data_IF_050709001631
#
_entry.id   IF_050709001631
#
_cell.length_a   1.000
_cell.length_b   1.000
_cell.length_c   1.000
_cell.angle_alpha   90.00
_cell.angle_beta   90.00
_cell.angle_gamma   90.00
#
_symmetry.space_group_name_H-M   'P 1'
#
loop_
_entity.id
_entity.type
_entity.pdbx_description
1 polymer ?
#
# COMPACT_ATOMS: atom_id res chain seq x y z
N UNK A 1 20.27 -61.55 -5.86
CA UNK A 1 20.03 -61.51 -3.87
C UNK A 1 21.50 -60.23 -4.29
N UNK A 2 21.39 -59.56 -3.36
CA UNK A 2 22.13 -58.23 -3.07
C UNK A 2 22.49 -56.94 -4.01
N UNK A 3 22.19 -55.93 -3.54
CA UNK A 3 22.20 -54.75 -4.33
C UNK A 3 23.35 -53.80 -3.45
N UNK A 4 24.16 -53.58 -4.33
CA UNK A 4 25.24 -52.29 -3.97
C UNK A 4 24.51 -51.16 -3.45
N UNK A 5 25.49 -50.65 -2.24
CA UNK A 5 25.30 -49.51 -1.68
C UNK A 5 26.66 -48.04 -2.79
N UNK A 6 25.60 -47.67 -1.76
CA UNK A 6 26.76 -45.73 -1.87
C UNK A 6 27.02 -45.16 -3.20
N UNK A 7 26.80 -43.70 -3.16
CA UNK A 7 26.79 -42.70 -3.53
C UNK A 7 25.85 -41.29 -3.11
N UNK A 8 26.37 -40.56 -1.85
CA UNK A 8 25.85 -39.60 -1.30
C UNK A 8 25.99 -38.51 -2.14
N UNK A 9 24.86 -37.61 -2.42
CA UNK A 9 25.28 -36.29 -2.99
C UNK A 9 23.67 -35.52 -2.36
N UNK A 10 24.26 -34.99 -0.50
CA UNK A 10 23.81 -34.22 -0.18
C UNK A 10 23.85 -32.81 -0.71
N UNK A 11 22.06 -32.68 -1.26
CA UNK A 11 21.74 -31.74 -2.14
C UNK A 11 22.00 -31.07 -0.76
N UNK A 12 22.45 -29.66 -0.51
CA UNK A 12 22.59 -28.41 0.37
C UNK A 12 21.33 -27.79 0.04
N UNK A 13 20.14 -28.12 0.85
CA UNK A 13 19.48 -27.04 1.25
C UNK A 13 19.66 -26.17 1.83
N UNK A 14 19.70 -25.09 1.57
CA UNK A 14 19.74 -23.54 2.38
C UNK A 14 18.76 -23.85 3.15
N UNK A 15 18.67 -23.72 4.37
CA UNK A 15 17.31 -23.55 5.61
C UNK A 15 16.62 -22.91 4.80
N UNK A 16 15.10 -22.64 4.70
CA UNK A 16 14.33 -21.62 4.79
C UNK A 16 14.36 -20.56 5.53
N UNK A 17 14.32 -19.46 5.35
CA UNK A 17 14.55 -18.14 5.77
C UNK A 17 13.68 -18.05 6.82
N UNK A 18 13.70 -17.91 8.59
CA UNK A 18 13.22 -18.25 9.63
C UNK A 18 12.51 -16.94 9.49
N UNK A 19 11.60 -17.06 9.02
CA UNK A 19 10.20 -15.89 8.83
C UNK A 19 9.98 -16.00 10.95
N UNK A 20 10.83 -14.94 11.15
CA UNK A 20 10.58 -14.62 12.41
C UNK A 20 9.34 -14.25 12.59
N UNK A 21 8.31 -14.67 13.55
CA UNK A 21 7.24 -13.62 13.69
C UNK A 21 6.84 -12.74 14.72
N UNK A 22 6.40 -11.39 14.66
CA UNK A 22 6.73 -10.59 15.88
C UNK A 22 6.40 -10.79 17.23
N UNK A 23 6.74 -10.69 17.95
CA UNK A 23 6.32 -11.21 19.31
C UNK A 23 5.20 -10.29 19.81
N UNK A 24 4.77 -10.61 20.87
CA UNK A 24 3.58 -9.62 21.37
C UNK A 24 4.21 -8.72 22.29
N UNK A 25 5.51 -8.76 22.73
CA UNK A 25 5.73 -7.55 23.58
C UNK A 25 7.32 -6.38 22.25
N UNK A 26 7.35 -7.44 21.33
CA UNK A 26 7.95 -6.43 20.60
C UNK A 26 6.76 -5.55 19.78
N UNK A 27 5.36 -6.22 19.43
CA UNK A 27 4.59 -5.56 19.24
C UNK A 27 4.03 -4.16 19.72
N UNK A 28 3.55 -4.40 20.90
CA UNK A 28 2.86 -3.41 21.69
C UNK A 28 4.36 -2.10 22.01
N UNK A 29 5.47 -2.90 22.06
CA UNK A 29 6.43 -1.79 22.08
C UNK A 29 6.83 -0.90 21.12
N UNK A 30 6.89 -1.18 19.54
CA UNK A 30 6.67 -1.07 18.48
C UNK A 30 5.06 0.70 17.85
N UNK A 31 3.81 -0.18 18.40
CA UNK A 31 2.80 0.66 18.42
C UNK A 31 2.85 1.58 19.45
N UNK A 32 3.50 1.28 20.62
CA UNK A 32 3.35 2.52 21.75
C UNK A 32 4.49 3.26 21.03
N UNK A 33 5.64 3.34 20.31
CA UNK A 33 6.16 4.01 19.96
C UNK A 33 6.13 5.05 18.97
N UNK A 34 5.12 4.44 18.22
CA UNK A 34 4.62 5.10 16.41
C UNK A 34 3.29 5.75 17.04
N UNK A 35 2.31 5.23 17.90
CA UNK A 35 1.26 6.28 18.03
C UNK A 35 1.31 7.66 19.28
N UNK A 36 1.15 8.46 19.00
CA UNK A 36 1.03 9.85 19.70
C UNK A 36 0.37 9.39 20.76
N UNK A 37 -0.66 9.13 20.97
CA UNK A 37 -1.23 8.82 22.76
C UNK A 37 -2.13 7.84 23.18
N UNK A 38 -1.05 6.69 22.99
CA UNK A 38 -1.12 5.00 23.08
C UNK A 38 -1.73 5.21 24.26
N UNK A 39 -3.28 4.15 24.70
CA UNK A 39 -3.71 3.57 25.58
C UNK A 39 -3.18 2.06 25.91
N UNK A 40 -3.34 1.73 27.29
CA UNK A 40 -3.37 0.02 27.69
C UNK A 40 -4.26 -0.63 26.91
N UNK A 41 -5.54 -0.22 27.07
CA UNK A 41 -6.67 -0.65 26.50
C UNK A 41 -6.98 -1.03 25.16
N UNK A 42 -7.13 -0.23 24.52
CA UNK A 42 -6.59 0.32 23.26
C UNK A 42 -5.38 -1.22 22.74
N UNK A 43 -4.11 -1.30 22.79
CA UNK A 43 -3.25 -1.73 22.75
C UNK A 43 -3.36 -3.10 23.12
N UNK A 44 -3.81 -3.94 24.16
CA UNK A 44 -4.80 -4.86 24.48
C UNK A 44 -5.48 -5.40 23.41
N UNK A 45 -6.51 -4.37 23.62
CA UNK A 45 -7.59 -5.21 22.29
C UNK A 45 -7.12 -5.54 20.93
N UNK A 46 -6.47 -4.30 20.92
CA UNK A 46 -5.60 -4.56 19.10
C UNK A 46 -4.54 -5.92 19.01
N UNK A 47 -3.65 -5.80 20.18
CA UNK A 47 -2.99 -7.31 20.31
C UNK A 47 -3.81 -8.57 20.42
N UNK A 48 -4.70 -8.70 21.08
CA UNK A 48 -5.68 -9.55 20.80
C UNK A 48 -6.36 -9.79 19.43
N UNK A 49 -6.71 -8.78 18.64
CA UNK A 49 -7.22 -8.96 17.25
C UNK A 49 -6.02 -9.63 16.43
N UNK A 50 -4.55 -9.23 16.41
CA UNK A 50 -3.54 -9.44 15.95
C UNK A 50 -3.09 -10.71 16.12
N UNK A 51 -3.58 -11.40 17.10
CA UNK A 51 -2.91 -12.98 17.38
C UNK A 51 -4.35 -13.41 17.05
N UNK A 52 -5.47 -13.34 16.13
CA UNK A 52 -6.71 -13.79 16.18
C UNK A 52 -7.06 -14.41 14.42
N UNK A 53 -6.76 -13.49 13.38
CA UNK A 53 -7.20 -13.86 12.48
C UNK A 53 -6.25 -14.79 11.24
N UNK A 54 -4.66 -14.15 11.30
CA UNK A 54 -4.03 -14.69 10.31
C UNK A 54 -2.92 -15.06 10.87
N UNK A 55 -1.49 -15.60 10.30
CA UNK A 55 -0.25 -15.67 10.78
C UNK A 55 0.69 -14.62 9.79
N UNK A 56 1.31 -13.70 10.94
CA UNK A 56 1.70 -12.07 10.45
C UNK A 56 0.65 -10.98 10.69
N UNK A 57 -0.63 -11.13 10.84
CA UNK A 57 -1.21 -10.19 11.21
C UNK A 57 -0.89 -9.18 12.07
N UNK A 58 0.17 -9.24 12.75
CA UNK A 58 0.65 -8.14 13.80
C UNK A 58 1.33 -7.24 13.44
N UNK A 59 2.59 -7.92 12.28
CA UNK A 59 3.38 -7.34 11.36
C UNK A 59 2.48 -6.50 10.18
N UNK A 60 1.76 -7.22 9.71
CA UNK A 60 0.61 -6.08 8.49
C UNK A 60 0.11 -4.72 9.70
N UNK A 61 -0.55 -4.96 10.81
CA UNK A 61 -1.10 -3.96 11.62
C UNK A 61 -0.03 -2.89 11.90
N UNK A 62 1.28 -3.56 12.16
CA UNK A 62 2.52 -2.18 11.92
C UNK A 62 2.88 -1.79 11.01
N UNK A 63 2.97 -2.49 10.31
CA UNK A 63 3.45 -1.99 8.64
C UNK A 63 2.02 -0.36 8.03
N UNK A 64 1.00 -1.13 8.40
CA UNK A 64 -0.49 -0.45 8.40
C UNK A 64 -0.26 0.77 8.65
N UNK A 65 -0.13 1.13 10.24
CA UNK A 65 0.39 2.12 11.42
C UNK A 65 1.04 2.68 10.83
N UNK A 66 2.49 1.95 10.48
CA UNK A 66 4.08 2.89 10.22
C UNK A 66 3.77 3.53 8.32
N UNK A 67 2.87 2.82 7.71
CA UNK A 67 2.25 3.38 6.59
C UNK A 67 1.52 4.95 6.82
N UNK A 68 0.33 5.01 7.69
CA UNK A 68 -0.47 5.68 7.98
C UNK A 68 0.02 6.53 8.32
N UNK A 69 1.18 6.56 9.69
CA UNK A 69 1.98 7.95 10.16
C UNK A 69 2.79 8.74 9.53
N UNK A 70 2.90 8.03 8.20
CA UNK A 70 4.06 8.55 7.28
C UNK A 70 3.07 9.42 6.20
N UNK A 71 1.77 9.19 5.97
CA UNK A 71 1.22 9.25 5.03
C UNK A 71 -0.14 10.50 5.34
N UNK A 72 -0.36 10.37 6.56
CA UNK A 72 -1.36 11.49 7.44
C UNK A 72 -1.18 12.10 8.48
N UNK A 73 -2.39 12.66 8.87
CA UNK A 73 -1.81 13.99 10.17
C UNK A 73 -1.61 12.64 11.58
N UNK A 74 -1.07 12.69 12.66
CA UNK A 74 -0.61 12.76 13.50
C UNK A 74 -2.39 12.26 14.43
N UNK A 75 -3.41 12.55 14.22
CA UNK A 75 -4.53 13.05 14.73
C UNK A 75 -5.59 11.99 13.70
N UNK A 76 -5.00 11.91 12.72
CA UNK A 76 -5.41 10.84 11.75
C UNK A 76 -5.16 9.83 12.50
N UNK A 77 -3.72 9.51 12.37
CA UNK A 77 -3.00 7.69 13.25
C UNK A 77 -3.40 7.68 14.45
N UNK A 78 -3.54 8.81 15.28
CA UNK A 78 -4.47 8.14 16.51
C UNK A 78 -6.00 8.14 16.76
N UNK A 79 -6.66 8.52 15.51
CA UNK A 79 -8.24 8.38 15.33
C UNK A 79 -8.24 6.77 14.81
N UNK A 80 -7.42 6.31 13.92
CA UNK A 80 -7.17 4.94 13.03
C UNK A 80 -6.69 3.76 14.12
N UNK A 81 -5.99 4.15 15.06
CA UNK A 81 -5.54 3.75 16.98
C UNK A 81 -6.88 3.11 17.51
N UNK A 82 -7.46 4.74 17.64
CA UNK A 82 -9.06 4.19 18.74
C UNK A 82 -9.86 3.75 18.27
N UNK A 83 -10.13 4.01 16.55
CA UNK A 83 -11.30 2.74 15.92
C UNK A 83 -10.46 1.39 16.16
N UNK A 84 -9.55 1.20 15.53
CA UNK A 84 -8.96 -0.45 15.61
C UNK A 84 -8.84 -1.19 17.19
N UNK A 85 -8.43 -0.23 18.22
CA UNK A 85 -8.76 -0.20 19.27
C UNK A 85 -10.48 -0.96 20.20
N UNK A 86 -11.48 -0.70 19.48
CA UNK A 86 -12.54 -1.15 20.38
C UNK A 86 -12.55 -2.22 20.60
N UNK A 87 -13.20 -2.74 21.83
CA UNK A 87 -12.85 -4.37 21.56
C UNK A 87 -13.89 -4.91 20.87
N UNK A 88 -13.59 -6.30 20.78
CA UNK A 88 -14.48 -7.16 19.80
C UNK A 88 -14.82 -6.56 18.22
N UNK A 89 -13.82 -5.89 17.93
CA UNK A 89 -14.20 -4.98 16.46
C UNK A 89 -12.93 -5.71 15.77
N UNK A 90 -11.79 -4.88 16.06
CA UNK A 90 -10.35 -4.97 14.90
C UNK A 90 -10.93 -4.19 13.91
N UNK A 91 -9.51 -3.85 13.10
CA UNK A 91 -9.32 -3.42 12.01
C UNK A 91 -8.52 -3.92 11.11
N UNK A 92 -8.72 -4.49 9.76
CA UNK A 92 -7.59 -4.97 8.95
C UNK A 92 -7.60 -4.33 8.17
N UNK A 93 -5.88 -4.03 7.89
CA UNK A 93 -5.29 -3.61 7.68
C UNK A 93 -5.56 -2.43 6.04
N UNK A 94 -6.85 -2.91 5.83
CA UNK A 94 -7.27 -2.11 4.52
C UNK A 94 -8.06 -1.28 4.85
N UNK A 95 -9.08 -1.85 5.83
CA UNK A 95 -9.76 -0.84 6.71
C UNK A 95 -9.23 0.08 7.37
N UNK A 96 -8.26 -0.13 7.94
CA UNK A 96 -7.52 1.26 8.55
C UNK A 96 -6.82 2.24 7.42
N UNK A 97 -6.45 1.80 5.88
CA UNK A 97 -6.30 2.82 4.97
C UNK A 97 -7.48 3.37 4.85
N UNK A 98 -8.47 2.71 4.37
CA UNK A 98 -10.10 3.36 4.51
C UNK A 98 -10.27 4.62 4.81
N UNK A 99 -10.48 4.22 6.38
CA UNK A 99 -10.78 4.88 8.18
C UNK A 99 -9.59 5.81 7.85
N UNK A 100 -8.11 6.26 7.69
CA UNK A 100 -7.24 7.10 7.65
C UNK A 100 -8.06 7.83 6.50
N UNK A 101 -8.13 7.80 5.25
CA UNK A 101 -8.91 8.80 4.28
C UNK A 101 -10.02 9.37 4.68
N UNK A 102 -11.07 8.57 5.46
CA UNK A 102 -12.21 8.92 6.19
C UNK A 102 -12.01 10.26 6.98
N UNK A 103 -11.11 9.52 7.83
CA UNK A 103 -10.71 10.57 8.90
C UNK A 103 -10.31 11.90 8.52
N UNK A 104 -9.21 11.72 7.72
CA UNK A 104 -8.10 13.16 7.14
C UNK A 104 -8.98 14.09 6.20
N UNK A 105 -10.51 13.47 5.62
CA UNK A 105 -11.87 14.37 5.23
C UNK A 105 -12.47 14.98 6.02
N UNK A 106 -12.15 15.01 7.13
CA UNK A 106 -13.42 15.12 8.47
C UNK A 106 -14.30 14.54 8.45
N UNK A 107 -14.46 13.07 7.65
CA UNK A 107 -16.01 12.28 7.84
C UNK A 107 -16.35 12.02 9.13
N UNK A 108 -17.46 12.33 9.89
CA UNK A 108 -18.08 11.92 11.30
C UNK A 108 -17.95 10.17 11.36
N UNK A 109 -16.90 10.12 12.51
CA UNK A 109 -17.04 8.85 13.16
C UNK A 109 -17.86 7.69 12.68
N UNK A 110 -19.12 8.09 12.93
CA UNK A 110 -20.25 7.37 12.78
C UNK A 110 -21.01 7.09 11.17
N UNK A 111 -20.41 7.89 10.33
CA UNK A 111 -20.26 8.24 9.01
C UNK A 111 -19.30 6.32 8.64
N UNK A 112 -18.11 6.59 9.13
CA UNK A 112 -17.18 5.46 8.86
C UNK A 112 -17.75 3.81 9.09
N UNK A 113 -18.92 3.73 9.00
CA UNK A 113 -19.64 1.98 9.64
C UNK A 113 -18.89 1.14 8.58
N UNK A 114 -19.38 0.17 9.16
CA UNK A 114 -18.76 -1.13 8.46
C UNK A 114 -19.34 -1.33 7.18
N UNK A 115 -20.55 -0.84 6.32
CA UNK A 115 -21.37 -1.05 5.25
C UNK A 115 -20.35 0.12 4.05
N UNK A 116 -19.43 0.82 4.64
CA UNK A 116 -18.03 1.26 4.17
C UNK A 116 -16.86 0.40 4.09
N UNK A 117 -16.76 -0.61 4.58
CA UNK A 117 -15.58 -1.42 4.58
C UNK A 117 -15.24 -2.72 3.41
N UNK A 118 -16.41 -2.69 2.88
CA UNK A 118 -16.28 -3.65 1.41
C UNK A 118 -15.79 -2.83 0.30
N UNK A 119 -15.80 -1.20 0.73
CA UNK A 119 -15.37 -0.73 -0.63
C UNK A 119 -13.53 0.19 -0.21
N UNK A 120 -13.25 -0.88 1.14
CA UNK A 120 -11.94 -0.98 1.54
C UNK A 120 -11.11 -2.00 1.23
N UNK A 121 -11.66 -2.81 0.39
CA UNK A 121 -11.26 -4.29 0.05
C UNK A 121 -10.30 -4.22 -0.95
N UNK A 122 -10.19 -2.88 -1.64
CA UNK A 122 -8.94 -2.77 -2.53
C UNK A 122 -7.96 -2.20 -1.89
N UNK A 123 -8.11 -1.37 -1.11
CA UNK A 123 -6.14 -1.16 0.07
C UNK A 123 -5.84 -2.94 0.25
N UNK A 124 -4.66 -3.06 -0.16
CA UNK A 124 -3.75 -3.66 0.35
C UNK A 124 -2.55 -3.48 1.65
N UNK A 125 -2.62 -4.48 2.14
CA UNK A 125 -2.07 -4.68 3.56
C UNK A 125 -0.15 -3.51 2.87
N UNK A 126 0.18 -3.16 3.71
CA UNK A 126 1.53 -2.55 4.00
C UNK A 126 2.47 -3.85 3.50
N UNK A 127 3.52 -3.92 2.78
CA UNK A 127 4.70 -5.35 3.07
C UNK A 127 5.38 -4.99 4.38
N UNK A 128 5.31 -3.61 3.77
CA UNK A 128 6.84 -3.29 4.97
C UNK A 128 6.85 -1.82 5.59
N UNK A 129 7.58 -1.68 6.46
CA UNK A 129 6.84 -0.29 7.47
C UNK A 129 7.10 1.23 6.76
N UNK A 130 8.50 1.31 5.75
CA UNK A 130 8.98 1.92 4.54
C UNK A 130 8.05 1.97 2.96
N UNK A 131 7.46 1.41 2.75
CA UNK A 131 6.25 1.28 1.76
C UNK A 131 5.70 2.74 1.68
N UNK A 132 5.96 3.01 0.44
CA UNK A 132 4.89 4.27 -0.66
C UNK A 132 3.92 3.92 -1.04
N UNK A 133 2.87 5.09 -1.14
CA UNK A 133 1.55 4.44 -1.37
C UNK A 133 1.89 4.82 -3.17
N UNK A 134 0.87 3.95 -3.31
CA UNK A 134 0.86 3.78 -5.09
C UNK A 134 -0.42 3.74 -5.66
N UNK A 135 -1.56 4.37 -4.67
CA UNK A 135 -2.57 5.41 -5.05
C UNK A 135 -2.50 6.58 -6.47
N UNK A 136 -2.81 6.51 -7.31
CA UNK A 136 -3.35 7.95 -7.64
C UNK A 136 -4.61 7.91 -8.55
N UNK A 137 -4.75 9.27 -8.90
CA UNK A 137 -6.02 9.97 -9.39
C UNK A 137 -6.07 9.28 -10.88
N UNK A 138 -7.01 9.37 -11.57
CA UNK A 138 -7.30 9.18 -12.75
C UNK A 138 -8.54 9.84 -13.59
N UNK A 139 -8.44 10.78 -14.54
CA UNK A 139 -9.35 11.58 -14.76
C UNK A 139 -9.18 10.77 -16.34
N UNK A 140 -10.47 10.23 -17.23
CA UNK A 140 -10.47 9.68 -18.64
C UNK A 140 -11.31 11.11 -18.98
N UNK A 141 -10.92 11.74 -20.38
CA UNK A 141 -11.55 12.83 -20.88
C UNK A 141 -12.34 11.99 -22.26
N UNK A 142 -13.35 11.62 -22.50
CA UNK A 142 -14.21 11.05 -23.54
C UNK A 142 -15.24 12.14 -23.81
N UNK A 143 -15.06 12.32 -25.13
CA UNK A 143 -16.38 13.37 -26.06
C UNK A 143 -16.69 14.62 -25.42
N UNK A 144 -15.88 15.38 -24.71
CA UNK A 144 -15.73 16.33 -23.78
C UNK A 144 -16.37 16.89 -22.73
N UNK A 145 -16.47 14.73 -22.41
CA UNK A 145 -16.96 14.88 -20.79
C UNK A 145 -15.85 13.97 -19.89
N UNK A 146 -15.48 14.50 -18.41
CA UNK A 146 -14.59 13.92 -17.56
C UNK A 146 -15.16 12.93 -16.58
N UNK A 147 -14.56 11.55 -16.33
CA UNK A 147 -14.95 11.16 -15.94
C UNK A 147 -13.87 10.38 -14.55
N UNK A 148 -14.00 10.53 -13.48
CA UNK A 148 -13.04 10.28 -12.20
C UNK A 148 -13.08 9.01 -12.21
N UNK A 149 -11.63 8.55 -11.78
CA UNK A 149 -11.27 7.33 -11.00
C UNK A 149 -10.43 7.37 -10.17
N UNK A 150 -9.60 6.00 -9.79
CA UNK A 150 -8.35 5.84 -9.13
C UNK A 150 -7.85 4.92 -9.69
N UNK A 151 -6.52 4.41 -9.76
CA UNK A 151 -5.38 3.45 -9.33
C UNK A 151 -5.18 3.03 -8.08
N UNK A 152 -4.77 1.62 -7.80
CA UNK A 152 -3.90 1.42 -6.63
C UNK A 152 -2.50 0.76 -6.88
N UNK A 153 -2.33 0.73 -8.59
CA UNK A 153 -1.19 0.42 -8.94
C UNK A 153 -0.13 1.75 -9.95
N UNK A 154 -0.18 2.69 -9.16
CA UNK A 154 0.86 3.84 -9.92
C UNK A 154 2.09 3.56 -9.73
N UNK A 155 2.93 3.56 -10.88
CA UNK A 155 4.11 3.17 -11.38
C UNK A 155 4.16 1.40 -12.00
N UNK A 156 3.33 1.24 -11.78
CA UNK A 156 2.80 -0.70 -12.33
C UNK A 156 2.83 -0.52 -13.82
N UNK A 157 2.40 0.15 -14.98
CA UNK A 157 1.85 0.38 -15.73
C UNK A 157 2.00 1.43 -17.05
N UNK A 158 1.82 1.44 -17.88
CA UNK A 158 2.10 2.77 -18.85
C UNK A 158 1.09 3.34 -19.00
N UNK A 159 0.55 4.67 -18.90
CA UNK A 159 -0.85 5.17 -18.92
C UNK A 159 -1.12 5.50 -20.69
N UNK A 160 0.42 5.83 -21.03
CA UNK A 160 0.26 5.98 -22.56
C UNK A 160 -0.57 4.40 -23.38
N UNK A 161 0.33 3.42 -23.23
CA UNK A 161 -0.01 2.27 -23.69
C UNK A 161 -1.64 1.58 -23.07
N UNK A 162 -1.99 1.98 -21.84
CA UNK A 162 -3.22 1.86 -21.81
C UNK A 162 -4.51 2.56 -22.28
N UNK A 163 -4.41 3.98 -22.57
CA UNK A 163 -4.73 4.53 -23.57
C UNK A 163 -4.85 4.02 -25.08
N UNK A 164 -4.06 3.80 -25.50
CA UNK A 164 -4.05 3.05 -26.90
C UNK A 164 -4.61 1.83 -26.71
N UNK A 165 -4.74 0.77 -26.15
CA UNK A 165 -5.24 -0.53 -25.85
C UNK A 165 -6.83 0.13 -25.65
N UNK A 166 -7.39 1.11 -24.57
CA UNK A 166 -8.07 0.84 -24.81
C UNK A 166 -8.94 1.37 -26.08
N UNK A 167 -8.78 2.90 -27.14
CA UNK A 167 -8.49 2.78 -28.05
C UNK A 167 -9.14 1.94 -29.01
N UNK A 168 -8.25 0.96 -29.12
CA UNK A 168 -8.31 -0.38 -30.25
C UNK A 168 -9.58 -1.01 -29.59
N UNK A 169 -9.54 -1.24 -27.98
CA UNK A 169 -10.72 -2.14 -28.14
C UNK A 169 -12.16 -1.42 -27.97
N UNK A 170 -12.11 -0.48 -28.00
CA UNK A 170 -13.73 0.70 -27.91
C UNK A 170 -14.19 0.16 -29.17
N UNK A 171 -12.82 0.69 -30.24
CA UNK A 171 -13.33 0.25 -31.66
C UNK A 171 -14.25 -1.26 -31.87
N UNK A 172 -13.00 -1.77 -31.35
CA UNK A 172 -13.38 -3.78 -31.76
C UNK A 172 -14.74 -4.19 -30.89
N UNK A 173 -15.19 -3.96 -29.71
CA UNK A 173 -15.98 -4.03 -28.97
C UNK A 173 -17.62 -2.93 -29.28
N UNK A 174 -17.43 -2.12 -29.48
CA UNK A 174 -18.41 -0.83 -29.64
C UNK A 174 -18.53 -0.42 -27.98
N UNK A 175 -17.65 -0.60 -27.59
CA UNK A 175 -17.96 0.21 -26.05
C UNK A 175 -17.26 1.33 -25.99
N UNK A 176 -17.39 2.41 -25.02
CA UNK A 176 -16.93 3.94 -24.73
C UNK A 176 -15.24 3.24 -24.79
N UNK A 177 -14.39 4.03 -24.72
CA UNK A 177 -12.88 4.15 -24.18
C UNK A 177 -12.61 4.12 -22.64
N UNK A 178 -13.62 4.63 -22.07
CA UNK A 178 -14.04 4.96 -20.58
C UNK A 178 -14.35 3.65 -20.10
N UNK A 179 -14.87 2.34 -20.89
CA UNK A 179 -15.64 1.24 -20.27
C UNK A 179 -14.11 0.09 -20.74
N UNK A 180 -13.51 0.65 -21.94
CA UNK A 180 -12.45 -0.49 -22.34
C UNK A 180 -11.42 -0.25 -20.93
N UNK A 181 -11.13 0.87 -20.84
CA UNK A 181 -9.97 1.20 -19.87
C UNK A 181 -10.02 0.39 -18.69
N UNK A 182 -11.58 0.08 -17.67
CA UNK A 182 -11.77 -0.72 -17.14
C UNK A 182 -11.74 -2.24 -16.91
N UNK A 183 -10.78 -2.82 -17.99
CA UNK A 183 -10.87 -4.25 -18.60
C UNK A 183 -9.68 -4.65 -18.88
N UNK A 184 -9.03 -3.53 -18.41
CA UNK A 184 -7.28 -4.21 -18.54
C UNK A 184 -7.08 -4.25 -16.91
N UNK A 185 -5.86 -5.34 -16.88
CA UNK A 185 -5.20 -4.98 -15.82
C UNK A 185 -3.36 -4.56 -16.23
N UNK A 186 -2.79 -4.43 -14.66
CA UNK A 186 -1.70 -4.00 -15.09
C UNK A 186 -0.40 -4.49 -15.87
N UNK A 187 -0.46 -5.46 -16.45
CA UNK A 187 -0.12 -5.84 -17.68
C UNK A 187 -0.81 -5.77 -18.99
N UNK A 188 -1.59 -5.22 -19.15
CA UNK A 188 -2.31 -4.79 -20.01
C UNK A 188 -3.39 -5.92 -20.70
N UNK A 189 -3.28 -6.87 -19.78
CA UNK A 189 -4.13 -7.86 -20.27
C UNK A 189 -5.92 -7.81 -19.59
N UNK A 190 -6.96 -8.37 -20.62
CA UNK A 190 -7.89 -7.97 -20.52
C UNK A 190 -8.35 -9.25 -19.14
N UNK A 191 -9.24 -8.42 -18.58
CA UNK A 191 -9.04 -9.83 -16.88
C UNK A 191 -10.71 -9.51 -16.70
N UNK A 192 -11.40 -10.28 -15.92
CA UNK A 192 -12.41 -10.04 -15.36
C UNK A 192 -12.30 -8.82 -14.36
N UNK A 193 -13.69 -8.31 -14.36
CA UNK A 193 -13.89 -6.91 -14.23
C UNK A 193 -13.62 -6.06 -13.18
N UNK A 194 -13.20 -6.60 -11.37
CA UNK A 194 -13.15 -6.22 -10.54
C UNK A 194 -11.83 -6.15 -9.73
N UNK A 195 -11.50 -6.97 -9.49
CA UNK A 195 -10.28 -7.63 -8.63
C UNK A 195 -9.11 -7.34 -9.35
N UNK A 196 -9.18 -6.87 -10.98
CA UNK A 196 -7.68 -7.27 -11.69
C UNK A 196 -7.76 -5.83 -12.15
N UNK A 197 -8.70 -4.79 -12.51
CA UNK A 197 -8.62 -3.35 -13.02
C UNK A 197 -8.01 -2.43 -13.04
N UNK A 198 -6.95 -2.34 -13.73
CA UNK A 198 -5.87 -0.76 -13.61
C UNK A 198 -6.02 0.24 -13.02
N UNK A 199 -7.62 0.66 -13.36
CA UNK A 199 -8.29 1.75 -12.86
C UNK A 199 -9.81 1.09 -12.32
N UNK A 200 -10.40 1.38 -11.20
CA UNK A 200 -11.27 0.52 -10.07
C UNK A 200 -12.32 1.89 -10.49
N UNK A 201 -13.47 1.60 -10.70
CA UNK A 201 -14.66 1.58 -10.94
C UNK A 201 -14.82 2.66 -9.26
N UNK A 202 -15.15 3.89 -9.31
CA UNK A 202 -15.09 4.50 -7.62
C UNK A 202 -16.57 3.76 -7.69
N UNK A 203 -17.33 4.00 -6.42
CA UNK A 203 -17.63 4.64 -5.30
C UNK A 203 -17.77 5.98 -5.48
N UNK A 204 -18.24 6.72 -5.61
CA UNK A 204 -17.99 8.12 -6.20
C UNK A 204 -17.71 8.96 -4.56
N UNK A 205 -18.22 8.32 -3.65
CA UNK A 205 -17.33 8.84 -2.39
C UNK A 205 -16.09 9.07 -2.13
N UNK A 206 -15.49 7.49 -2.69
CA UNK A 206 -13.89 7.40 -2.59
C UNK A 206 -13.24 8.45 -3.07
N UNK A 207 -13.36 8.66 -4.48
CA UNK A 207 -12.76 9.54 -5.34
C UNK A 207 -12.75 10.91 -5.14
N UNK A 208 -14.09 11.39 -4.52
CA UNK A 208 -14.28 12.69 -3.87
C UNK A 208 -13.33 12.80 -2.97
N UNK A 209 -12.89 11.92 -1.92
CA UNK A 209 -12.38 11.90 -1.15
C UNK A 209 -10.81 11.89 -1.43
N UNK A 210 -10.17 11.16 -1.96
CA UNK A 210 -9.31 10.82 -2.55
C UNK A 210 -8.87 12.15 -3.02
N UNK A 211 -9.67 12.94 -4.12
CA UNK A 211 -9.79 14.46 -5.07
C UNK A 211 -9.60 15.67 -4.08
N UNK A 212 -9.98 15.35 -2.70
CA UNK A 212 -9.99 16.10 -1.04
C UNK A 212 -8.82 16.31 -1.11
N UNK A 213 -7.98 14.88 -0.70
CA UNK A 213 -7.11 14.48 -0.32
C UNK A 213 -5.71 15.05 -1.03
N UNK A 214 -5.44 15.00 -1.97
CA UNK A 214 -3.94 14.92 -2.86
C UNK A 214 -3.47 16.42 -2.37
N UNK A 215 -3.91 17.38 -2.58
CA UNK A 215 -3.19 18.81 -1.62
C UNK A 215 -2.41 18.66 -0.57
N UNK A 216 -3.58 17.83 0.70
CA UNK A 216 -2.97 17.93 2.05
C UNK A 216 -1.90 16.63 2.48
N UNK A 217 -2.32 15.42 1.35
CA UNK A 217 -1.82 14.31 2.12
C UNK A 217 -0.68 13.60 1.03
N UNK A 218 0.45 12.89 0.98
CA UNK A 218 1.11 12.33 0.03
C UNK A 218 0.43 10.64 0.14
N UNK A 219 -0.58 10.42 0.57
CA UNK A 219 -1.29 9.17 0.01
C UNK A 219 -1.82 9.20 -1.32
N UNK A 220 -1.73 10.16 -2.08
CA UNK A 220 -1.98 10.21 -3.48
C UNK A 220 -0.97 10.47 -4.00
N UNK A 221 0.02 9.53 -4.99
CA UNK A 221 1.45 9.87 -5.80
C UNK A 221 1.11 10.87 -7.29
N UNK A 222 -0.08 10.51 -7.80
CA UNK A 222 -0.39 11.46 -9.09
C UNK A 222 -1.41 12.02 -9.06
N UNK A 223 -2.18 12.63 -10.07
CA UNK A 223 -3.32 13.14 -11.16
C UNK A 223 -2.61 12.52 -12.35
N UNK A 224 -3.47 11.26 -12.91
CA UNK A 224 -3.19 10.85 -14.50
C UNK A 224 -4.19 11.10 -15.23
N UNK A 225 -3.97 11.86 -16.20
CA UNK A 225 -5.32 12.49 -16.94
C UNK A 225 -4.80 12.02 -18.31
N UNK A 226 -5.80 11.02 -18.90
CA UNK A 226 -6.10 10.38 -20.23
C UNK A 226 -6.83 11.02 -21.18
N UNK A 227 -6.55 11.47 -21.75
CA UNK A 227 -7.39 12.53 -23.09
C UNK A 227 -7.38 11.86 -24.37
N UNK A 228 -8.88 11.49 -24.37
CA UNK A 228 -9.14 9.82 -25.32
C UNK A 228 -9.45 10.63 -26.77
N UNK A 229 -10.10 12.14 -26.17
CA UNK A 229 -10.38 13.06 -27.67
C UNK A 229 -9.28 13.48 -28.63
N UNK A 230 -8.27 13.64 -27.43
CA UNK A 230 -6.37 14.51 -28.08
C UNK A 230 -5.60 13.05 -28.35
N UNK A 231 -6.30 11.93 -27.47
CA UNK A 231 -5.01 10.82 -27.43
C UNK A 231 -3.87 11.21 -26.84
N UNK A 232 -3.78 12.16 -26.09
CA UNK A 232 -2.98 12.11 -25.18
C UNK A 232 -2.76 11.82 -23.70
N UNK A 233 -1.27 11.70 -22.81
CA UNK A 233 -1.67 11.45 -21.25
C UNK A 233 -0.66 12.50 -21.14
N UNK A 234 -1.22 13.24 -19.37
CA UNK A 234 -0.24 13.86 -18.83
C UNK A 234 -0.16 13.49 -17.44
N UNK A 235 0.42 13.78 -16.19
CA UNK A 235 0.65 12.75 -14.96
C UNK A 235 1.62 14.21 -14.76
N UNK A 236 0.63 14.30 -13.44
CA UNK A 236 1.02 16.01 -12.62
C UNK A 236 1.02 14.86 -11.17
N UNK A 237 2.54 14.90 -10.97
CA UNK A 237 3.19 14.48 -9.71
C UNK A 237 2.69 15.18 -8.12
N UNK A 238 2.23 14.28 -6.95
CA UNK A 238 2.12 14.83 -5.78
C UNK A 238 3.45 15.11 -5.31
N UNK A 239 3.25 16.85 -4.92
CA UNK A 239 4.85 16.84 -4.08
C UNK A 239 4.99 16.90 -2.87
N UNK A 240 4.18 16.10 -2.20
CA UNK A 240 4.04 15.84 -1.18
C UNK A 240 4.32 14.14 -0.89
N UNK A 241 3.96 13.40 -1.82
CA UNK A 241 4.26 12.09 -2.40
C UNK A 241 5.69 11.52 -2.49
N UNK A 242 6.12 13.17 -3.36
CA UNK A 242 7.56 12.68 -3.67
C UNK A 242 8.53 13.22 -2.99
N UNK A 243 8.64 14.14 -1.92
CA UNK A 243 9.55 14.75 -1.33
C UNK A 243 9.46 13.24 0.08
N UNK A 244 8.21 12.64 0.09
CA UNK A 244 8.11 11.32 1.32
C UNK A 244 9.04 10.16 0.21
N UNK A 245 8.68 9.85 -0.69
CA UNK A 245 9.63 9.16 -1.55
C UNK A 245 10.97 9.01 -1.55
N UNK A 246 11.66 10.57 -1.68
CA UNK A 246 13.17 10.89 -1.74
C UNK A 246 13.87 10.96 -0.42
N UNK A 247 12.65 11.22 0.87
CA UNK A 247 13.21 11.09 2.34
C UNK A 247 13.60 9.52 2.37
N UNK A 248 12.72 8.51 2.28
CA UNK A 248 12.72 7.53 2.68
C UNK A 248 13.76 6.57 1.61
N UNK A 249 14.23 7.10 0.61
CA UNK A 249 15.53 6.48 0.10
C UNK A 249 16.35 7.13 0.34
N UNK A 250 16.41 8.00 0.83
CA UNK A 250 17.84 8.56 1.74
C UNK A 250 18.09 7.80 2.70
N UNK A 251 17.28 7.62 3.37
CA UNK A 251 17.20 6.68 4.69
C UNK A 251 17.72 5.48 4.60
N UNK A 252 17.32 4.77 3.45
CA UNK A 252 17.65 3.48 2.76
C UNK A 252 18.95 3.69 2.67
N UNK A 253 19.30 4.66 1.97
CA UNK A 253 21.00 4.73 1.69
C UNK A 253 21.88 4.88 2.26
N UNK A 254 21.04 5.70 3.91
CA UNK A 254 22.50 6.01 4.62
C UNK A 254 22.87 4.65 6.07
N UNK A 255 21.45 3.86 5.82
CA UNK A 255 21.12 2.55 6.46
C UNK A 255 22.71 1.63 5.70
N UNK A 256 22.68 1.72 4.59
CA UNK A 256 23.65 0.98 3.77
C UNK A 256 25.32 1.01 3.65
N UNK A 257 25.19 2.83 3.77
CA UNK A 257 26.24 3.23 4.12
C UNK A 257 27.32 2.91 5.50
N UNK A 258 26.80 3.28 6.63
CA UNK A 258 26.34 2.68 8.44
C UNK A 258 26.77 1.50 8.61
N UNK A 259 26.06 0.35 7.56
CA UNK A 259 26.52 -0.79 7.75
C UNK A 259 28.11 -1.79 7.23
N UNK A 260 28.30 -0.79 5.69
CA UNK A 260 29.47 -0.70 5.28
C UNK A 260 30.54 -0.48 6.04
N UNK A 261 30.29 0.48 6.75
CA UNK A 261 31.54 1.12 7.66
C UNK A 261 31.37 -0.03 8.69
N UNK A 262 30.40 -0.15 9.15
CA UNK A 262 31.18 -0.60 10.56
C UNK A 262 31.16 -2.63 10.20
N UNK A 263 30.99 -2.70 8.97
CA UNK A 263 32.11 -4.03 8.52
C UNK A 263 33.27 -4.07 8.21
N UNK A 264 33.40 -2.80 7.55
CA UNK A 264 35.21 -2.15 7.41
C UNK A 264 35.75 -1.93 8.54
N UNK A 265 34.98 -1.62 9.40
CA UNK A 265 35.88 -0.96 10.76
C UNK A 265 35.86 -2.57 11.85
N UNK A 266 35.11 -3.48 11.62
CA UNK A 266 35.67 -4.99 12.51
C UNK A 266 36.34 -5.91 11.34
N UNK A 267 36.79 -5.57 10.11
CA UNK A 267 37.77 -6.21 9.81
C UNK A 267 39.19 -5.39 9.79
N UNK A 268 39.23 -4.10 9.90
CA UNK A 268 40.51 -3.75 10.48
C UNK A 268 41.05 -3.85 12.13
N UNK A 269 39.92 -4.12 12.63
CA UNK A 269 39.94 -4.71 14.34
C UNK A 269 40.83 -5.95 14.14
N UNK A 270 40.45 -6.92 12.94
CA UNK A 270 41.15 -8.03 13.24
C UNK A 270 42.30 -8.43 12.89
N UNK A 271 43.15 -7.08 12.08
CA UNK A 271 44.63 -7.43 11.13
C UNK A 271 45.50 -6.44 11.76
N UNK A 272 45.35 -6.27 13.59
CA UNK A 272 46.22 -5.44 14.15
C UNK A 272 47.09 -6.49 15.01
N UNK A 273 46.74 -7.61 15.04
CA UNK A 273 47.34 -8.27 16.41
C UNK A 273 47.47 -9.67 15.53
N UNK A 274 49.01 -9.36 15.30
CA UNK A 274 50.31 -10.35 14.63
C UNK A 274 51.84 -10.05 14.77
#
# INVERSE_FOLDING_TARGET
MKQHADGFASSSKSPPKETCEMSSQEFIARINALIPSPNEEASKNLLDFGNSLWLRLKEDLYNTFSFISRHFTPDTLQGVYDLSGIANKGMLPWEMIGAAIYLQTNTPVQEIEEDSWDYFVGFTAPEAPDKISSLALCTVHENGCAAQFYTRHFGRFDPLELLYNATARSVYNGVTITEAIQQFDCNMEIRHPWETAVILDPEPKMVEKLTQLMPDSPIIAAHINLDADSGTVATEINPLWEKLRDELDELSHGQQQKTSEKKRSSKRSHQMER
#
